data_IF_120976449435
#
_entry.id   IF_120976449435
#
_cell.length_a   1.000
_cell.length_b   1.000
_cell.length_c   1.000
_cell.angle_alpha   90.00
_cell.angle_beta   90.00
_cell.angle_gamma   90.00
#
_symmetry.space_group_name_H-M   'P 1'
#
loop_
_entity.id
_entity.type
_entity.pdbx_description
1 polymer ?
#
# COMPACT_ATOMS: atom_id res chain seq x y z
N UNK A 1 -0.99 73.11 7.24
CA UNK A 1 0.86 72.54 7.56
C UNK A 1 1.18 71.52 8.15
N UNK A 2 1.88 70.66 8.49
CA UNK A 2 1.95 70.23 9.19
C UNK A 2 1.28 67.94 9.59
N UNK A 3 2.08 67.10 9.16
CA UNK A 3 2.91 66.20 8.28
C UNK A 3 2.39 64.93 8.40
N UNK A 4 2.83 64.05 7.74
CA UNK A 4 2.76 62.40 7.47
C UNK A 4 3.43 61.81 8.67
N UNK A 5 2.82 60.84 8.75
CA UNK A 5 3.50 59.37 9.31
C UNK A 5 2.79 58.06 9.91
N UNK A 6 3.09 56.73 9.32
CA UNK A 6 2.28 56.08 8.37
C UNK A 6 1.88 55.19 9.79
N UNK A 7 0.97 54.43 9.83
CA UNK A 7 -0.14 53.27 10.44
C UNK A 7 0.56 52.55 9.71
N UNK A 8 1.39 51.61 9.12
CA UNK A 8 1.06 50.41 8.41
C UNK A 8 2.32 49.59 8.24
N UNK A 9 2.90 48.75 9.51
CA UNK A 9 3.89 47.99 9.81
C UNK A 9 3.47 47.00 10.99
N UNK A 10 2.54 46.66 11.04
CA UNK A 10 2.42 45.06 12.39
C UNK A 10 1.50 44.42 12.28
N UNK A 11 1.24 43.41 10.90
CA UNK A 11 0.50 42.32 10.78
C UNK A 11 1.06 41.15 10.10
N UNK A 12 2.73 40.80 10.21
CA UNK A 12 2.57 39.95 8.98
C UNK A 12 4.10 38.80 9.97
N UNK A 13 3.64 38.85 11.10
CA UNK A 13 4.34 38.02 11.90
C UNK A 13 3.51 36.41 13.00
N UNK A 14 2.16 36.32 12.41
CA UNK A 14 1.77 35.29 12.49
C UNK A 14 1.66 34.08 11.72
N UNK A 15 2.00 34.23 11.04
CA UNK A 15 1.82 33.47 9.42
C UNK A 15 3.30 32.32 9.40
N UNK A 16 4.35 32.24 9.79
CA UNK A 16 5.19 31.82 9.75
C UNK A 16 5.10 30.39 10.73
N UNK A 17 4.94 30.62 12.06
CA UNK A 17 4.72 29.74 13.23
C UNK A 17 4.15 28.60 12.43
N UNK A 18 2.89 28.70 12.08
CA UNK A 18 1.68 28.05 11.58
C UNK A 18 2.33 26.77 10.64
N UNK A 19 3.27 27.19 10.18
CA UNK A 19 3.57 26.62 8.63
C UNK A 19 5.12 25.54 9.29
N UNK A 20 5.68 25.84 10.19
CA UNK A 20 6.64 25.14 11.04
C UNK A 20 5.95 24.13 11.65
N UNK A 21 5.41 24.12 12.48
CA UNK A 21 4.65 23.11 13.25
C UNK A 21 4.06 22.02 12.05
N UNK A 22 3.53 22.37 11.50
CA UNK A 22 2.75 21.42 10.52
C UNK A 22 3.50 20.60 9.37
N UNK A 23 4.85 21.60 9.23
CA UNK A 23 6.04 20.84 8.29
C UNK A 23 6.95 20.28 9.27
N UNK A 24 7.22 20.56 10.49
CA UNK A 24 7.44 19.16 11.56
C UNK A 24 6.46 18.10 11.79
N UNK A 25 5.84 18.23 12.12
CA UNK A 25 4.26 17.07 12.10
C UNK A 25 4.13 16.24 11.05
N UNK A 26 4.77 16.64 9.67
CA UNK A 26 4.61 15.79 8.36
C UNK A 26 6.07 15.00 8.15
N UNK A 27 7.36 15.42 8.91
CA UNK A 27 8.38 15.08 8.60
C UNK A 27 8.53 13.95 9.94
N UNK A 28 7.30 14.24 11.01
CA UNK A 28 7.73 13.18 11.73
C UNK A 28 6.57 11.82 11.16
N UNK A 29 5.43 12.51 10.67
CA UNK A 29 4.47 11.25 10.49
C UNK A 29 5.26 10.58 8.86
N UNK A 30 6.08 10.83 8.32
CA UNK A 30 6.55 10.60 7.25
C UNK A 30 7.73 9.58 7.42
N UNK A 31 8.73 9.82 9.01
CA UNK A 31 10.14 8.93 9.49
C UNK A 31 9.22 7.80 10.08
N UNK A 32 8.03 7.90 10.89
CA UNK A 32 7.34 6.95 11.35
C UNK A 32 7.11 5.57 10.45
N UNK A 33 6.07 6.48 9.49
CA UNK A 33 5.73 5.88 8.24
C UNK A 33 7.11 4.90 7.66
N UNK A 34 8.01 5.33 7.42
CA UNK A 34 9.72 4.81 6.68
C UNK A 34 9.66 3.68 7.79
N UNK A 35 10.36 3.78 9.04
CA UNK A 35 10.45 2.88 10.18
C UNK A 35 9.44 2.17 10.10
N UNK A 36 8.42 2.18 10.24
CA UNK A 36 7.27 1.16 9.84
C UNK A 36 7.57 0.15 8.84
N UNK A 37 7.65 0.74 7.31
CA UNK A 37 8.23 -0.21 6.05
C UNK A 37 9.51 -0.93 6.11
N UNK A 38 10.09 -0.08 6.61
CA UNK A 38 11.52 -0.90 6.78
C UNK A 38 11.69 -2.27 8.01
N UNK A 39 10.64 -1.78 9.44
CA UNK A 39 10.48 -2.87 9.97
C UNK A 39 10.16 -4.43 9.79
N UNK A 40 9.03 -4.42 8.23
CA UNK A 40 8.24 -5.40 7.51
C UNK A 40 8.92 -6.11 7.12
N UNK A 41 8.94 -7.32 7.74
CA UNK A 41 9.83 -8.45 6.89
C UNK A 41 9.13 -8.83 5.38
N UNK A 42 10.23 -8.18 4.42
CA UNK A 42 10.01 -8.89 2.97
C UNK A 42 9.49 -10.36 2.83
N UNK A 43 8.29 -10.99 2.45
CA UNK A 43 8.09 -11.87 2.33
C UNK A 43 7.68 -11.91 1.18
N UNK A 44 8.34 -12.33 -0.37
CA UNK A 44 7.42 -12.68 -1.36
C UNK A 44 6.91 -13.72 -1.84
N UNK A 45 6.93 -14.80 -0.71
CA UNK A 45 6.60 -15.73 -0.78
C UNK A 45 7.04 -16.44 -1.63
N UNK A 46 6.35 -17.74 -2.40
CA UNK A 46 7.11 -18.71 -3.18
C UNK A 46 6.20 -17.96 -4.93
N UNK A 47 6.85 -16.73 -5.13
CA UNK A 47 6.12 -16.09 -6.09
C UNK A 47 6.72 -16.81 -7.45
N UNK A 48 7.97 -16.95 -7.38
CA UNK A 48 8.45 -17.55 -8.73
C UNK A 48 7.95 -19.42 -8.61
N UNK A 49 7.37 -19.98 -7.97
CA UNK A 49 6.63 -21.24 -7.91
C UNK A 49 5.36 -20.62 -8.64
N UNK A 50 4.57 -19.82 -8.14
CA UNK A 50 3.38 -19.80 -8.72
C UNK A 50 2.98 -18.64 -9.94
N UNK A 51 4.02 -18.25 -10.53
CA UNK A 51 4.26 -17.39 -11.71
C UNK A 51 4.56 -19.04 -12.51
N UNK A 52 5.70 -19.46 -12.06
CA UNK A 52 5.44 -20.90 -12.97
C UNK A 52 4.45 -22.14 -13.59
N UNK A 53 3.52 -21.77 -11.88
CA UNK A 53 1.99 -22.68 -12.14
C UNK A 53 1.34 -21.95 -13.26
N UNK A 54 1.30 -21.03 -13.04
CA UNK A 54 -0.01 -19.87 -13.78
C UNK A 54 0.64 -20.35 -15.30
N UNK A 55 2.11 -19.70 -15.66
CA UNK A 55 2.42 -20.26 -17.24
C UNK A 55 1.60 -21.27 -17.54
N UNK A 56 1.98 -22.45 -16.92
CA UNK A 56 1.49 -24.25 -17.14
C UNK A 56 0.24 -24.03 -16.85
N UNK A 57 -0.68 -23.60 -16.62
CA UNK A 57 -1.76 -23.66 -15.99
C UNK A 57 -2.44 -22.90 -17.74
N UNK A 58 -1.75 -21.65 -17.88
CA UNK A 58 -2.49 -21.17 -18.76
C UNK A 58 -2.10 -21.74 -20.16
N UNK A 59 -1.06 -22.59 -20.69
CA UNK A 59 -0.50 -23.35 -21.80
C UNK A 59 -1.61 -24.65 -21.75
N UNK A 60 -1.92 -24.99 -20.59
CA UNK A 60 -3.03 -26.18 -20.72
C UNK A 60 -4.23 -25.90 -20.74
N UNK A 61 -4.49 -24.84 -20.72
CA UNK A 61 -6.26 -23.92 -20.93
C UNK A 61 -6.59 -24.39 -19.56
N UNK A 62 -6.19 -24.35 -18.69
CA UNK A 62 -6.90 -24.39 -16.99
C UNK A 62 -7.29 -23.33 -16.49
N UNK A 63 -8.73 -23.28 -16.50
CA UNK A 63 -9.35 -22.13 -16.21
C UNK A 63 -8.98 -21.61 -14.37
N UNK A 64 -8.08 -20.43 -14.28
CA UNK A 64 -8.34 -19.92 -12.80
C UNK A 64 -9.56 -20.06 -11.83
N UNK A 65 -9.29 -20.47 -10.66
CA UNK A 65 -10.66 -20.79 -9.60
C UNK A 65 -10.82 -19.21 -9.63
N UNK A 66 -12.41 -19.17 -9.67
CA UNK A 66 -13.00 -17.92 -9.79
C UNK A 66 -13.88 -17.73 -8.62
N UNK A 67 -13.72 -18.03 -7.59
CA UNK A 67 -14.32 -18.00 -6.10
C UNK A 67 -13.09 -17.75 -4.91
N UNK A 68 -12.69 -17.44 -4.10
CA UNK A 68 -11.35 -16.75 -3.04
C UNK A 68 -11.72 -18.02 -2.12
N UNK A 69 -10.74 -18.04 -1.64
CA UNK A 69 -10.94 -19.00 -0.23
C UNK A 69 -11.47 -18.38 1.04
N UNK A 70 -12.57 -19.04 1.51
CA UNK A 70 -12.71 -18.71 2.88
C UNK A 70 -12.66 -17.63 4.25
N UNK A 71 -11.34 -17.33 3.51
CA UNK A 71 -10.86 -16.68 4.90
C UNK A 71 -10.48 -15.50 4.08
N UNK A 72 -10.35 -15.26 2.21
CA UNK A 72 -10.37 -14.03 1.92
C UNK A 72 -10.99 -12.84 2.62
N UNK A 73 -10.58 -11.34 2.70
CA UNK A 73 -11.36 -10.38 2.67
C UNK A 73 -11.25 -9.27 1.63
N UNK A 74 -12.11 -8.46 1.22
CA UNK A 74 -12.55 -7.37 0.64
C UNK A 74 -10.92 -6.45 0.45
N UNK A 75 -10.29 -6.00 -0.70
CA UNK A 75 -9.36 -5.70 -0.41
C UNK A 75 -8.05 -6.40 -0.21
N UNK A 76 -8.06 -7.33 0.06
CA UNK A 76 -6.60 -8.16 -0.24
C UNK A 76 -6.25 -8.26 -1.74
N UNK A 77 -4.72 -8.43 -1.53
CA UNK A 77 -3.97 -8.67 -2.61
C UNK A 77 -3.38 -10.66 -2.38
N UNK A 78 -2.89 -10.93 -3.36
CA UNK A 78 -2.04 -12.01 -2.80
C UNK A 78 -1.27 -12.03 -1.46
N UNK A 79 -0.37 -11.19 -1.39
CA UNK A 79 0.78 -11.22 -0.26
C UNK A 79 -0.31 -11.63 1.17
N UNK A 80 -1.48 -10.67 1.19
CA UNK A 80 -2.45 -10.97 2.23
C UNK A 80 -2.44 -12.85 2.78
N UNK A 81 -2.32 -13.25 1.70
CA UNK A 81 -1.93 -15.12 2.47
C UNK A 81 -1.50 -15.16 2.85
N UNK A 82 -0.61 -14.91 2.57
CA UNK A 82 1.08 -15.19 3.00
C UNK A 82 1.47 -15.00 4.47
N UNK A 83 1.06 -14.03 5.10
CA UNK A 83 0.98 -13.63 6.62
C UNK A 83 -0.30 -14.08 7.38
N UNK A 84 -1.37 -14.40 6.53
CA UNK A 84 -2.81 -15.62 7.03
C UNK A 84 -2.03 -16.32 7.93
N UNK A 85 -2.75 -16.92 9.17
CA UNK A 85 -2.73 -18.07 9.83
C UNK A 85 -2.91 -19.03 9.40
N UNK A 86 -4.19 -19.15 8.43
CA UNK A 86 -4.60 -20.46 7.47
C UNK A 86 -3.95 -20.37 6.15
N UNK A 87 -2.73 -20.06 6.00
CA UNK A 87 -2.03 -20.19 4.75
C UNK A 87 -1.59 -21.74 4.25
N UNK A 88 -2.52 -21.70 3.01
CA UNK A 88 -2.45 -22.48 2.12
C UNK A 88 -1.45 -22.05 0.45
N UNK A 89 -0.48 -22.71 0.35
CA UNK A 89 -0.01 -22.11 -1.32
C UNK A 89 -0.61 -22.57 -1.98
N UNK A 90 -1.70 -23.57 -2.14
CA UNK A 90 -2.56 -23.59 -3.42
C UNK A 90 -3.27 -22.20 -3.44
N UNK A 91 -3.91 -21.40 -2.28
CA UNK A 91 -4.69 -20.35 -2.27
C UNK A 91 -3.88 -19.07 -2.72
N UNK A 92 -2.23 -19.01 -2.28
CA UNK A 92 -2.02 -18.13 -2.88
C UNK A 92 -1.19 -18.39 -4.39
N UNK A 93 -0.88 -19.32 -4.89
CA UNK A 93 -0.72 -19.76 -5.77
C UNK A 93 -1.71 -19.67 -6.88
N UNK A 94 -3.48 -19.82 -6.96
CA UNK A 94 -4.38 -19.86 -7.45
C UNK A 94 -4.72 -18.00 -7.33
N UNK A 95 -4.36 -17.52 -6.61
CA UNK A 95 -4.54 -15.82 -6.29
C UNK A 95 -3.70 -15.31 -7.54
N UNK A 96 -2.11 -15.70 -7.78
CA UNK A 96 -1.40 -15.11 -8.26
C UNK A 96 -1.90 -15.72 -9.86
N UNK A 97 -2.46 -16.56 -9.97
CA UNK A 97 -2.57 -17.32 -11.49
C UNK A 97 -3.83 -16.29 -11.41
N UNK A 98 -5.24 -15.91 -10.49
CA UNK A 98 -6.37 -15.40 -11.28
C UNK A 98 -5.97 -13.56 -11.82
N UNK A 99 -5.05 -13.37 -10.84
CA UNK A 99 -4.60 -11.85 -11.12
C UNK A 99 -3.83 -11.96 -12.69
N UNK A 100 -2.58 -13.07 -12.82
CA UNK A 100 -2.35 -12.96 -14.32
C UNK A 100 -3.27 -12.68 -14.86
N UNK A 101 -4.51 -13.73 -15.07
CA UNK A 101 -5.34 -13.53 -16.55
C UNK A 101 -6.19 -12.51 -16.15
N UNK A 102 -6.88 -12.03 -14.91
CA UNK A 102 -7.74 -10.71 -14.94
C UNK A 102 -7.47 -9.52 -14.58
N UNK A 103 -6.36 -9.23 -14.15
CA UNK A 103 -5.39 -8.05 -13.61
C UNK A 103 -5.94 -7.79 -12.88
N UNK A 104 -7.39 -8.28 -11.73
CA UNK A 104 -7.71 -7.63 -10.54
C UNK A 104 -7.29 -9.12 -9.68
N UNK A 105 -7.90 -8.81 -8.66
CA UNK A 105 -7.85 -9.59 -7.09
C UNK A 105 -9.32 -10.06 -6.89
N UNK A 106 -9.60 -11.22 -6.52
CA UNK A 106 -10.99 -11.58 -5.80
C UNK A 106 -11.51 -10.51 -5.56
N UNK A 107 -13.03 -10.65 -5.65
CA UNK A 107 -13.68 -9.81 -4.62
C UNK A 107 -14.99 -10.22 -3.66
#
# INVERSE_FOLDING_TARGET
>A
MHRRLPILTMLLSLAAHATDDADRAREEAQRALNEHVIAQPFNPGDVRKAQAYAEQAKKEGVKPVAVAPTHWQPGWSCSNLTVHPAYAYADYRNCVYYFHVYGRYWR
#
